data_IF_101259534148
#
_entry.id   IF_101259534148
#
_cell.length_a   1.000
_cell.length_b   1.000
_cell.length_c   1.000
_cell.angle_alpha   90.00
_cell.angle_beta   90.00
_cell.angle_gamma   90.00
#
_symmetry.space_group_name_H-M   'P 1'
#
loop_
_entity.id
_entity.type
_entity.pdbx_description
1 polymer ?
#
# COMPACT_ATOMS: atom_id res chain seq x y z
N UNK A 1 5.50 7.12 25.83
CA UNK A 1 4.23 7.89 26.46
C UNK A 1 3.34 7.12 26.99
N UNK A 2 2.83 7.01 27.78
CA UNK A 2 1.58 6.59 28.56
C UNK A 2 0.09 7.62 27.63
N UNK A 3 -1.04 6.79 27.56
CA UNK A 3 -2.09 8.00 26.89
C UNK A 3 -2.33 8.96 27.86
N UNK A 4 -2.69 10.06 27.18
CA UNK A 4 -3.15 11.19 27.91
C UNK A 4 -3.69 11.00 28.75
N UNK A 5 -4.60 11.29 30.06
CA UNK A 5 -5.21 11.06 31.41
C UNK A 5 -6.74 11.73 30.09
N UNK A 6 -7.87 11.21 30.78
CA UNK A 6 -9.56 11.46 30.72
C UNK A 6 -9.62 11.16 28.84
N UNK A 7 -9.03 10.69 28.17
CA UNK A 7 -8.97 9.36 26.56
C UNK A 7 -9.17 8.22 26.61
N UNK A 8 -10.63 8.01 26.27
CA UNK A 8 -10.96 6.28 26.38
C UNK A 8 -10.54 5.55 25.46
N UNK A 9 -10.59 6.76 24.16
CA UNK A 9 -10.72 5.59 22.65
C UNK A 9 -9.46 6.45 21.91
N UNK A 10 -8.86 5.90 20.88
CA UNK A 10 -8.49 6.82 19.82
C UNK A 10 -8.19 5.98 18.65
N UNK A 11 -8.23 6.47 17.32
CA UNK A 11 -8.41 6.09 15.78
C UNK A 11 -6.80 6.30 15.50
N UNK A 12 -5.84 5.47 15.77
CA UNK A 12 -4.46 6.23 15.24
C UNK A 12 -4.29 5.47 13.93
N UNK A 13 -3.07 5.75 13.16
CA UNK A 13 -2.52 4.68 12.24
C UNK A 13 -1.08 4.06 12.62
N UNK A 14 -1.24 2.77 11.92
CA UNK A 14 0.49 1.94 12.20
C UNK A 14 1.38 3.05 12.04
N UNK A 15 2.52 3.24 12.81
CA UNK A 15 3.14 2.23 13.98
C UNK A 15 2.30 2.41 15.09
N UNK A 16 1.49 3.10 15.26
CA UNK A 16 0.83 3.54 17.25
C UNK A 16 -0.04 2.25 17.68
N UNK A 17 -1.05 1.90 16.97
CA UNK A 17 -1.79 0.79 17.65
C UNK A 17 -0.86 -0.23 17.81
N UNK A 18 0.02 -0.77 16.74
CA UNK A 18 1.12 -1.81 16.89
C UNK A 18 2.52 -1.71 18.40
N UNK A 19 2.51 -0.09 18.65
CA UNK A 19 2.93 0.43 19.90
C UNK A 19 2.64 -0.14 21.13
N UNK A 20 1.15 0.38 21.02
CA UNK A 20 0.55 0.35 22.45
C UNK A 20 0.12 -0.84 22.84
N UNK A 21 -0.42 -2.05 22.03
CA UNK A 21 -0.78 -3.32 21.73
C UNK A 21 0.54 -4.36 22.33
N UNK A 22 1.44 -4.06 21.74
CA UNK A 22 2.48 -5.17 21.32
C UNK A 22 3.50 -4.91 22.25
N UNK A 23 4.33 -3.49 22.48
CA UNK A 23 5.25 -3.30 23.32
C UNK A 23 4.74 -2.30 24.72
N UNK A 24 4.16 -1.27 24.11
CA UNK A 24 3.84 -0.24 26.00
C UNK A 24 2.39 -1.45 26.24
N UNK A 25 1.90 -2.17 25.55
CA UNK A 25 0.51 -2.87 26.39
C UNK A 25 -0.18 -2.54 26.88
N UNK A 26 -0.98 -1.19 26.69
CA UNK A 26 -1.46 0.00 27.81
C UNK A 26 -3.25 0.06 26.67
N UNK A 27 -2.68 -0.66 25.43
CA UNK A 27 -4.27 -0.07 25.14
C UNK A 27 -4.47 -1.81 24.45
N UNK A 28 -5.93 -2.15 23.84
CA UNK A 28 -5.90 -3.34 22.52
C UNK A 28 -7.18 -2.97 21.47
N UNK A 29 -6.75 -3.29 20.82
CA UNK A 29 -8.04 -2.92 19.00
C UNK A 29 -9.43 -3.57 20.04
N UNK A 30 -9.93 -2.93 20.02
CA UNK A 30 -11.52 -2.99 19.99
C UNK A 30 -12.26 -3.04 18.32
N UNK A 31 -11.93 -2.62 17.70
CA UNK A 31 -12.35 -2.53 16.59
C UNK A 31 -11.42 -1.98 15.38
N UNK A 32 -11.83 -2.30 13.89
CA UNK A 32 -10.97 -2.14 13.11
C UNK A 32 -11.67 -1.62 11.56
N UNK A 33 -10.97 -1.01 10.71
CA UNK A 33 -11.76 -0.22 9.62
C UNK A 33 -11.85 -1.14 8.47
N UNK A 34 -11.07 -2.09 8.11
CA UNK A 34 -11.03 -2.81 6.76
C UNK A 34 -12.33 -3.42 6.85
N UNK A 35 -13.20 -3.78 7.46
CA UNK A 35 -14.43 -3.99 6.45
C UNK A 35 -15.22 -2.81 6.41
N UNK A 36 -14.41 -1.30 6.41
CA UNK A 36 -15.68 -0.55 6.11
C UNK A 36 -14.92 0.66 5.15
N UNK A 37 -13.29 0.04 4.92
CA UNK A 37 -12.47 0.63 4.00
C UNK A 37 -11.48 -0.51 3.21
N UNK A 38 -11.40 0.20 2.06
CA UNK A 38 -10.19 -0.74 1.33
C UNK A 38 -9.25 0.09 1.61
N UNK A 39 -7.91 -0.37 2.01
CA UNK A 39 -6.79 0.42 1.69
C UNK A 39 -5.74 0.25 0.39
N UNK A 40 -5.68 2.00 -0.18
CA UNK A 40 -4.77 1.57 -0.94
C UNK A 40 -3.85 2.75 -0.77
N UNK A 41 -2.40 2.89 -1.43
CA UNK A 41 -1.80 3.68 -1.48
C UNK A 41 -1.13 4.56 -2.78
N UNK A 42 -0.67 5.16 -2.91
CA UNK A 42 -0.48 6.19 -3.93
C UNK A 42 0.55 7.01 -3.43
N UNK A 43 1.56 7.20 -4.90
CA UNK A 43 2.49 8.10 -4.57
C UNK A 43 2.08 9.51 -5.32
N UNK A 44 2.65 10.55 -4.68
CA UNK A 44 2.14 11.68 -5.87
C UNK A 44 3.40 12.47 -6.19
N UNK A 45 3.12 13.05 -7.45
CA UNK A 45 4.20 13.84 -8.26
C UNK A 45 3.21 15.44 -9.00
N UNK A 46 3.68 16.29 -9.21
CA UNK A 46 3.30 17.20 -8.93
C UNK A 46 3.87 17.19 -10.77
N UNK A 47 2.17 17.73 -11.36
CA UNK A 47 2.03 17.86 -13.01
C UNK A 47 3.58 18.30 -13.41
N UNK A 48 3.69 19.85 -12.73
CA UNK A 48 4.55 20.34 -13.11
C UNK A 48 5.81 19.45 -13.52
N UNK A 49 6.02 18.42 -12.68
CA UNK A 49 7.63 17.82 -12.76
C UNK A 49 7.15 16.39 -13.96
N UNK A 50 6.21 15.97 -14.58
CA UNK A 50 5.25 15.07 -15.01
C UNK A 50 6.01 15.94 -17.00
N UNK A 51 5.88 17.55 -16.59
CA UNK A 51 5.72 18.12 -18.22
C UNK A 51 7.41 18.66 -17.87
N UNK A 52 7.59 18.57 -17.15
CA UNK A 52 8.69 19.21 -17.90
C UNK A 52 10.01 18.12 -17.08
N UNK A 53 10.15 16.99 -16.33
CA UNK A 53 11.20 16.36 -15.98
C UNK A 53 10.45 14.88 -15.70
N UNK A 54 10.37 14.07 -16.93
CA UNK A 54 9.37 12.86 -16.64
C UNK A 54 10.12 11.93 -16.49
N UNK A 55 11.63 12.13 -17.19
CA UNK A 55 12.34 10.96 -16.76
C UNK A 55 12.86 10.56 -15.61
N UNK A 56 13.16 11.85 -14.80
CA UNK A 56 12.68 11.85 -13.80
C UNK A 56 12.02 11.49 -12.68
N UNK A 57 10.71 11.25 -13.31
CA UNK A 57 9.56 10.75 -12.79
C UNK A 57 9.42 9.31 -12.59
N UNK A 58 10.14 9.16 -14.32
CA UNK A 58 10.24 7.64 -14.41
C UNK A 58 11.07 7.00 -13.45
N UNK A 59 12.82 7.68 -13.41
CA UNK A 59 13.43 7.18 -12.19
C UNK A 59 12.94 6.85 -10.92
N UNK A 60 12.55 8.03 -10.88
CA UNK A 60 11.75 7.27 -9.26
C UNK A 60 10.86 6.50 -9.39
N UNK A 61 10.18 6.51 -10.16
CA UNK A 61 9.18 5.38 -10.04
C UNK A 61 9.87 3.56 -9.84
N UNK A 62 10.84 3.80 -11.33
CA UNK A 62 11.84 2.31 -11.08
C UNK A 62 12.50 1.96 -9.63
N UNK A 63 12.89 3.38 -9.14
CA UNK A 63 13.33 3.40 -7.82
C UNK A 63 12.55 2.80 -6.74
N UNK A 64 11.35 3.08 -6.83
CA UNK A 64 10.47 2.47 -5.87
C UNK A 64 10.41 1.05 -5.72
N UNK A 65 10.51 0.44 -7.06
CA UNK A 65 9.87 -0.90 -7.36
C UNK A 65 11.33 -1.47 -6.99
N UNK A 66 12.99 -1.17 -6.96
CA UNK A 66 13.92 -1.82 -6.96
C UNK A 66 14.16 -1.51 -5.25
N UNK A 67 13.53 -0.72 -4.60
CA UNK A 67 13.43 -0.58 -2.97
C UNK A 67 12.78 -1.07 -2.34
N UNK A 68 11.70 -1.38 -2.94
CA UNK A 68 10.74 -2.38 -2.57
C UNK A 68 11.17 -3.96 -2.60
N UNK A 69 11.39 -4.24 -3.89
CA UNK A 69 12.34 -5.95 -4.09
C UNK A 69 13.77 -6.13 -2.93
N UNK A 70 14.68 -4.57 -2.74
CA UNK A 70 15.73 -4.87 -1.78
C UNK A 70 14.82 -5.14 -0.73
N UNK A 71 14.23 -4.30 0.04
CA UNK A 71 13.70 -4.24 1.29
C UNK A 71 12.92 -5.91 1.79
N UNK A 72 11.88 -6.33 0.49
CA UNK A 72 11.69 -7.85 0.77
C UNK A 72 13.19 -8.76 0.82
N UNK A 73 14.27 -8.54 -0.22
CA UNK A 73 15.14 -9.61 0.15
C UNK A 73 16.14 -8.88 1.76
N UNK A 74 15.82 -7.65 1.66
CA UNK A 74 16.97 -7.89 3.11
C UNK A 74 16.50 -7.32 4.06
N UNK A 75 15.24 -7.36 4.75
CA UNK A 75 14.41 -6.88 6.00
C UNK A 75 14.93 -6.26 6.91
N UNK A 76 15.57 -7.18 7.23
CA UNK A 76 16.70 -6.56 8.83
C UNK A 76 17.76 -5.48 8.98
N UNK A 77 18.23 -5.17 7.27
CA UNK A 77 18.97 -4.28 6.50
C UNK A 77 18.37 -3.31 6.43
N UNK A 78 17.10 -3.44 5.91
CA UNK A 78 15.99 -2.31 5.89
C UNK A 78 15.41 -1.89 6.95
N UNK A 79 15.42 -2.47 8.13
CA UNK A 79 14.99 -1.98 9.53
C UNK A 79 16.16 -0.33 9.70
N UNK A 80 17.45 -1.40 9.44
CA UNK A 80 19.13 -0.36 10.10
C UNK A 80 18.74 1.12 8.77
N UNK A 81 18.10 0.83 8.04
CA UNK A 81 18.46 1.51 6.87
C UNK A 81 17.74 2.83 7.38
N UNK A 82 16.47 2.47 7.87
CA UNK A 82 14.85 2.80 8.55
C UNK A 82 15.50 3.94 10.01
N UNK A 83 16.60 3.14 10.49
CA UNK A 83 16.97 3.68 11.67
C UNK A 83 17.57 5.19 11.31
N UNK A 84 18.51 5.53 10.15
CA UNK A 84 19.01 6.18 9.69
C UNK A 84 18.89 7.82 9.53
N UNK A 85 17.07 7.37 9.39
CA UNK A 85 16.06 8.62 9.16
C UNK A 85 16.04 9.37 10.84
N UNK A 86 15.93 10.35 10.72
CA UNK A 86 15.74 11.23 12.15
C UNK A 86 14.48 10.95 12.72
N UNK A 87 13.10 11.18 11.67
CA UNK A 87 11.93 10.58 11.99
C UNK A 87 11.69 8.85 12.66
N UNK A 88 12.52 8.27 12.42
CA UNK A 88 12.44 6.82 12.39
C UNK A 88 13.19 6.33 13.46
N UNK A 89 14.33 7.00 13.74
CA UNK A 89 15.28 6.20 14.57
C UNK A 89 15.13 5.84 16.39
N UNK A 90 13.79 6.57 16.89
CA UNK A 90 13.35 6.27 18.07
C UNK A 90 12.06 4.94 18.38
N UNK A 91 11.89 4.43 16.71
CA UNK A 91 11.20 3.77 17.03
C UNK A 91 12.29 2.18 16.82
N UNK A 92 11.80 1.03 18.19
CA UNK A 92 12.02 0.05 18.03
C UNK A 92 12.86 -0.74 16.44
N UNK A 93 13.55 -1.59 16.62
CA UNK A 93 13.82 -2.17 15.63
C UNK A 93 13.00 -3.34 15.59
N UNK A 94 12.29 -3.75 16.28
CA UNK A 94 11.15 -4.66 16.19
C UNK A 94 9.64 -4.35 15.61
N UNK A 95 9.55 -3.03 15.65
CA UNK A 95 8.37 -1.96 15.19
C UNK A 95 8.50 -1.66 14.00
N UNK A 96 10.04 -1.44 13.88
CA UNK A 96 10.13 -1.18 11.95
C UNK A 96 10.44 -2.46 11.31
N UNK A 97 10.93 -3.66 12.44
CA UNK A 97 10.69 -4.82 11.32
C UNK A 97 9.40 -5.41 10.88
N UNK A 98 8.41 -5.20 12.40
CA UNK A 98 6.77 -5.47 11.97
C UNK A 98 6.23 -4.45 10.76
N UNK A 99 5.94 -3.50 10.71
CA UNK A 99 5.68 -2.64 9.42
C UNK A 99 6.40 -3.04 8.23
N UNK A 100 7.87 -3.54 8.18
CA UNK A 100 8.38 -4.20 6.98
C UNK A 100 7.14 -5.12 6.51
N UNK A 101 7.16 -6.36 7.41
CA UNK A 101 6.88 -7.57 7.75
C UNK A 101 5.39 -7.15 6.83
N UNK A 102 4.57 -6.26 7.01
CA UNK A 102 2.98 -5.86 7.25
C UNK A 102 2.74 -5.30 5.91
N UNK A 103 4.09 -4.34 5.65
CA UNK A 103 3.39 -3.55 4.41
C UNK A 103 3.92 -3.41 3.36
N UNK A 104 5.05 -3.99 3.66
CA UNK A 104 6.01 -4.52 2.04
C UNK A 104 6.28 -5.78 1.58
N UNK A 105 6.07 -7.07 3.03
CA UNK A 105 6.71 -8.18 2.40
C UNK A 105 5.15 -8.74 2.75
N UNK A 106 4.42 -8.56 2.88
CA UNK A 106 2.83 -9.09 3.20
C UNK A 106 2.43 -9.40 1.75
N UNK A 107 1.64 -8.75 0.91
CA UNK A 107 1.26 -8.93 -0.03
C UNK A 107 2.67 -9.23 -1.31
N UNK A 108 1.89 -9.61 -2.55
CA UNK A 108 2.70 -9.32 -3.63
C UNK A 108 2.95 -8.09 -4.34
N UNK A 109 4.08 -7.51 -4.59
CA UNK A 109 5.00 -6.34 -4.61
C UNK A 109 4.16 -5.86 -5.56
N UNK A 110 2.81 -6.43 -6.66
CA UNK A 110 2.00 -6.02 -7.64
C UNK A 110 1.08 -4.52 -7.12
N UNK A 111 1.28 -4.63 -5.68
CA UNK A 111 0.34 -3.86 -5.00
C UNK A 111 0.70 -2.31 -5.47
N UNK A 112 1.99 -1.99 -5.95
CA UNK A 112 2.47 -1.00 -6.06
C UNK A 112 1.89 -0.12 -7.14
N UNK A 113 1.22 -1.59 -7.77
CA UNK A 113 0.47 -0.66 -8.85
C UNK A 113 -0.77 0.04 -8.81
N UNK A 114 -1.03 1.49 -9.64
CA UNK A 114 -1.86 2.57 -8.95
C UNK A 114 -3.45 2.32 -9.52
N UNK A 115 -3.60 1.11 -10.52
CA UNK A 115 -5.27 0.68 -10.85
C UNK A 115 -6.46 1.85 -10.46
N UNK A 116 -6.13 2.72 -11.30
CA UNK A 116 -6.44 4.17 -11.05
C UNK A 116 -8.58 4.07 -11.33
N UNK A 117 -9.44 2.92 -12.17
CA UNK A 117 -10.43 2.38 -12.07
C UNK A 117 -10.89 1.97 -11.20
N UNK A 118 -10.03 0.91 -10.02
CA UNK A 118 -10.40 0.52 -9.17
C UNK A 118 -10.68 1.47 -7.67
N UNK A 119 -9.38 2.41 -7.56
CA UNK A 119 -9.29 3.29 -6.55
C UNK A 119 -10.20 4.58 -6.69
N UNK A 120 -10.54 4.79 -7.65
CA UNK A 120 -11.61 5.62 -7.82
C UNK A 120 -13.00 5.47 -7.60
N UNK A 121 -13.63 4.29 -7.94
CA UNK A 121 -14.80 3.42 -7.32
C UNK A 121 -14.67 3.14 -5.74
N UNK A 122 -13.24 2.59 -5.72
CA UNK A 122 -13.51 2.68 -3.77
C UNK A 122 -13.68 3.57 -3.16
N UNK A 123 -12.95 5.09 -3.46
CA UNK A 123 -13.13 5.80 -2.88
C UNK A 123 -14.24 6.94 -3.47
N UNK A 124 -15.13 6.83 -4.13
CA UNK A 124 -16.47 7.77 -4.69
C UNK A 124 -17.09 8.05 -3.56
N UNK A 125 -17.36 7.14 -3.15
CA UNK A 125 -18.34 7.39 -1.61
C UNK A 125 -17.71 8.23 -0.41
N UNK A 126 -16.90 8.54 -0.55
CA UNK A 126 -15.99 9.31 0.67
C UNK A 126 -16.00 10.14 -0.31
N UNK A 127 -15.19 10.88 -1.36
CA UNK A 127 -15.15 12.06 -2.07
C UNK A 127 -16.67 12.86 -2.04
N UNK A 128 -17.89 11.84 -2.64
CA UNK A 128 -18.94 12.24 -2.04
C UNK A 128 -19.76 12.93 -0.24
N UNK A 129 -19.11 12.42 0.11
CA UNK A 129 -19.30 12.69 1.73
C UNK A 129 -18.26 13.89 1.65
N UNK A 130 -17.01 13.83 1.83
CA UNK A 130 -16.36 14.92 1.89
C UNK A 130 -16.92 16.14 1.12
N UNK A 131 -17.37 15.92 -0.07
CA UNK A 131 -18.22 17.25 -0.49
C UNK A 131 -19.54 17.62 0.18
N UNK A 132 -20.55 16.76 -0.17
CA UNK A 132 -21.58 16.99 1.00
C UNK A 132 -21.29 17.94 2.27
N UNK A 133 -19.86 17.31 2.97
CA UNK A 133 -19.74 18.23 4.44
C UNK A 133 -18.97 18.83 3.97
N UNK A 134 -18.59 19.44 2.74
CA UNK A 134 -17.99 20.54 2.74
C UNK A 134 -16.54 20.88 3.46
N UNK A 135 -15.93 19.57 3.14
CA UNK A 135 -14.73 19.65 3.71
C UNK A 135 -13.59 19.40 1.79
N UNK A 136 -14.22 19.74 0.85
CA UNK A 136 -13.64 19.49 -0.45
C UNK A 136 -14.93 20.64 -1.42
N UNK A 137 -13.99 21.56 -2.01
CA UNK A 137 -14.63 22.47 -2.57
C UNK A 137 -15.14 21.91 -4.00
N UNK A 138 -14.38 20.93 -4.70
CA UNK A 138 -15.04 20.63 -5.63
C UNK A 138 -15.18 19.24 -5.49
N UNK A 139 -16.71 19.13 -6.36
CA UNK A 139 -16.88 17.59 -6.38
C UNK A 139 -15.78 16.34 -7.40
N UNK A 140 -15.15 15.81 -6.49
CA UNK A 140 -14.47 14.59 -6.84
C UNK A 140 -15.34 13.31 -7.06
N UNK A 141 -15.01 12.62 -7.90
CA UNK A 141 -15.50 10.96 -8.74
C UNK A 141 -14.45 10.16 -8.79
N UNK A 142 -15.61 8.92 -9.00
CA UNK A 142 -14.29 7.73 -9.80
C UNK A 142 -13.37 8.16 -10.78
N UNK A 143 -14.51 9.11 -11.88
CA UNK A 143 -13.42 9.42 -12.67
C UNK A 143 -12.79 10.52 -12.77
N UNK A 144 -12.64 11.92 -12.26
CA UNK A 144 -11.83 12.78 -12.07
C UNK A 144 -10.76 12.10 -11.19
N UNK A 145 -10.94 10.86 -10.65
CA UNK A 145 -9.78 10.25 -9.39
C UNK A 145 -8.84 9.31 -10.62
N UNK A 146 -9.47 8.59 -11.24
CA UNK A 146 -8.87 8.15 -12.66
C UNK A 146 -8.04 8.80 -13.65
N UNK A 147 -8.90 9.74 -14.30
CA UNK A 147 -8.12 10.48 -14.63
C UNK A 147 -6.98 11.49 -14.10
N UNK A 148 -6.91 11.62 -12.68
CA UNK A 148 -5.42 12.79 -12.38
C UNK A 148 -4.73 11.59 -11.81
N UNK A 149 -4.40 10.19 -12.35
CA UNK A 149 -3.57 9.39 -12.11
C UNK A 149 -3.19 8.81 -13.35
N UNK A 150 -1.69 9.01 -13.55
CA UNK A 150 -0.67 8.78 -14.16
C UNK A 150 0.26 7.64 -14.16
N UNK A 151 -0.86 6.28 -14.79
CA UNK A 151 -0.14 5.11 -14.59
C UNK A 151 1.27 4.57 -15.55
N UNK A 152 1.52 5.47 -16.56
CA UNK A 152 2.22 5.20 -17.56
C UNK A 152 3.82 4.93 -17.18
N UNK A 153 4.07 5.72 -16.32
CA UNK A 153 5.29 5.65 -15.93
C UNK A 153 5.48 4.26 -14.71
N UNK A 154 4.63 3.41 -14.16
CA UNK A 154 4.56 1.91 -13.66
C UNK A 154 4.15 1.12 -14.25
N UNK A 155 3.61 1.63 -15.10
CA UNK A 155 3.41 0.29 -16.90
C UNK A 155 4.31 0.09 -17.36
N UNK A 156 5.28 1.19 -17.41
CA UNK A 156 6.86 1.37 -18.20
C UNK A 156 7.08 0.21 -17.27
N UNK A 157 7.32 0.76 -16.19
CA UNK A 157 8.21 0.12 -15.06
C UNK A 157 7.76 -1.61 -14.55
N UNK A 158 6.95 -1.64 -14.84
CA UNK A 158 6.37 -3.34 -14.51
C UNK A 158 6.54 -4.22 -15.88
N UNK A 159 6.44 -3.42 -17.02
CA UNK A 159 6.85 -4.15 -18.20
C UNK A 159 8.51 -4.41 -18.08
N UNK A 160 9.32 -3.07 -17.52
CA UNK A 160 11.07 -3.43 -17.65
C UNK A 160 11.31 -4.68 -16.97
N UNK A 161 10.61 -5.01 -15.91
CA UNK A 161 10.73 -6.13 -14.71
C UNK A 161 9.79 -6.99 -15.03
N UNK A 162 8.86 -7.08 -15.84
CA UNK A 162 8.12 -8.19 -16.44
C UNK A 162 7.42 -9.06 -15.25
N UNK A 163 6.81 -7.82 -14.63
CA UNK A 163 5.49 -8.06 -13.74
C UNK A 163 3.62 -7.93 -14.69
N UNK A 164 3.30 -8.61 -14.51
CA UNK A 164 1.63 -8.26 -14.92
C UNK A 164 0.90 -7.35 -13.80
N UNK A 165 -0.02 -6.63 -14.71
CA UNK A 165 -0.98 -5.56 -13.75
C UNK A 165 -2.25 -6.52 -13.34
N UNK A 166 -2.11 -6.09 -12.41
CA UNK A 166 -3.26 -6.90 -11.53
C UNK A 166 -4.47 -6.26 -12.26
N UNK A 167 -5.68 -6.83 -12.43
CA UNK A 167 -6.90 -6.85 -11.99
C UNK A 167 -7.77 -5.92 -10.89
N UNK A 168 -7.22 -6.43 -10.05
CA UNK A 168 -7.71 -6.27 -8.66
C UNK A 168 -6.31 -6.07 -7.77
N UNK A 169 -6.44 -5.02 -6.57
CA UNK A 169 -5.57 -5.13 -6.00
C UNK A 169 -4.87 -6.40 -5.31
N UNK A 170 -3.72 -6.87 -4.71
CA UNK A 170 -3.47 -8.25 -4.48
C UNK A 170 -3.74 -8.78 -3.63
N UNK A 171 -4.14 -8.58 -2.26
CA UNK A 171 -4.73 -8.29 -1.30
C UNK A 171 -6.31 -8.48 -1.41
N UNK A 172 -7.03 -8.56 -2.52
CA UNK A 172 -8.88 -8.80 -2.72
C UNK A 172 -8.09 -10.01 -3.33
N UNK A 173 -9.27 -11.50 -2.70
CA UNK A 173 -9.10 -12.50 -3.62
C UNK A 173 -9.57 -12.03 -5.10
N UNK A 174 -9.38 -13.35 -6.24
CA UNK A 174 -9.66 -12.98 -7.44
C UNK A 174 -10.80 -13.17 -7.48
N UNK A 175 -12.20 -13.72 -7.18
CA UNK A 175 -13.29 -13.90 -6.67
C UNK A 175 -13.99 -12.34 -6.33
N UNK A 176 -13.16 -11.67 -5.61
CA UNK A 176 -13.81 -10.44 -5.45
C UNK A 176 -14.71 -9.63 -6.23
N UNK A 177 -15.92 -9.40 -5.72
CA UNK A 177 -16.98 -8.98 -6.70
C UNK A 177 -17.87 -8.15 -6.10
N UNK A 178 -18.02 -8.00 -4.61
CA UNK A 178 -18.78 -7.16 -4.03
C UNK A 178 -18.89 -5.75 -4.16
N UNK A 179 -19.87 -5.02 -4.36
CA UNK A 179 -19.74 -3.83 -4.80
C UNK A 179 -19.03 -2.63 -3.98
N UNK A 180 -18.59 -1.98 -4.64
CA UNK A 180 -17.18 -0.82 -4.07
C UNK A 180 -18.33 -0.02 -2.96
N UNK A 181 -19.37 0.15 -3.70
CA UNK A 181 -20.29 1.38 -2.60
C UNK A 181 -21.11 0.93 -1.13
N UNK A 182 -21.24 -0.41 -0.91
CA UNK A 182 -21.76 -1.34 0.05
C UNK A 182 -20.66 -1.91 0.81
N UNK A 183 -20.83 -1.13 1.82
CA UNK A 183 -20.40 -1.60 3.28
C UNK A 183 -21.56 -2.21 4.35
N UNK A 184 -20.81 -3.85 5.45
CA UNK A 184 -19.13 -4.03 4.89
C UNK A 184 -19.08 -4.78 4.00
N UNK A 185 -17.44 -4.26 3.59
CA UNK A 185 -16.90 -5.27 2.41
C UNK A 185 -16.68 -6.99 3.13
N UNK A 186 -16.98 -7.97 2.52
CA UNK A 186 -16.68 -8.90 2.62
C UNK A 186 -14.88 -8.89 2.81
N UNK A 187 -14.80 -10.39 4.02
CA UNK A 187 -13.39 -10.15 4.26
C UNK A 187 -12.63 -10.37 3.45
N UNK A 188 -11.24 -9.53 3.17
CA UNK A 188 -10.02 -9.82 2.63
C UNK A 188 -9.44 -9.82 3.15
N UNK A 189 -7.63 -9.39 2.51
CA UNK A 189 -6.56 -10.21 3.47
C UNK A 189 -5.76 -8.83 3.94
N UNK A 190 -5.60 -8.87 5.15
CA UNK A 190 -5.13 -6.85 5.90
C UNK A 190 -3.92 -7.95 6.69
N UNK A 191 -2.98 -6.60 7.02
CA UNK A 191 -2.17 -7.12 7.85
C UNK A 191 -2.71 -7.54 9.30
N UNK A 192 -4.05 -7.29 9.93
CA UNK A 192 -4.93 -7.87 10.94
C UNK A 192 -5.19 -10.00 10.83
N UNK A 193 -5.27 -10.04 9.71
CA UNK A 193 -5.96 -11.28 9.67
C UNK A 193 -4.63 -12.31 8.35
N UNK A 194 -3.75 -11.63 8.04
CA UNK A 194 -3.15 -12.12 7.05
C UNK A 194 -1.56 -12.11 8.16
N UNK A 195 -1.01 -13.54 8.26
CA UNK A 195 0.26 -13.52 9.21
C UNK A 195 1.69 -14.50 8.23
N UNK A 196 0.92 -14.67 6.54
CA UNK A 196 2.02 -15.42 5.64
C UNK A 196 2.30 -14.24 4.81
N UNK A 197 3.44 -13.97 3.88
CA UNK A 197 3.67 -13.40 2.67
C UNK A 197 3.17 -14.10 1.54
N UNK A 198 2.15 -13.28 0.85
CA UNK A 198 1.89 -14.03 -0.43
C UNK A 198 3.34 -14.81 -1.43
N UNK A 199 2.88 -15.35 -1.63
CA UNK A 199 4.05 -16.26 -2.49
C UNK A 199 4.48 -14.68 -4.03
N UNK A 200 5.24 -14.86 -4.42
CA UNK A 200 5.41 -14.49 -5.18
C UNK A 200 6.77 -14.55 -6.54
N UNK A 201 6.51 -14.88 -7.85
CA UNK A 201 5.22 -15.23 -8.39
C UNK A 201 4.87 -16.42 -8.15
N UNK A 202 3.83 -16.26 -8.57
CA UNK A 202 2.74 -17.20 -8.91
C UNK A 202 2.28 -16.77 -10.50
N UNK A 203 1.24 -18.31 -10.99
CA UNK A 203 0.63 -18.38 -12.16
C UNK A 203 0.13 -16.85 -12.31
N UNK A 204 0.20 -16.74 -13.82
CA UNK A 204 -0.05 -15.21 -14.25
C UNK A 204 0.64 -14.00 -13.89
N UNK A 205 1.68 -14.09 -12.87
CA UNK A 205 2.49 -12.85 -12.11
C UNK A 205 3.21 -12.40 -12.86
N UNK A 206 3.96 -12.97 -13.95
CA UNK A 206 4.98 -12.42 -14.75
C UNK A 206 4.32 -12.50 -16.51
N UNK A 207 4.92 -11.44 -17.10
CA UNK A 207 4.74 -11.45 -18.55
C UNK A 207 6.23 -12.26 -19.27
N UNK A 208 7.00 -12.18 -18.51
CA UNK A 208 8.60 -12.63 -19.52
C UNK A 208 9.52 -13.63 -17.82
N UNK A 209 10.36 -14.41 -18.17
CA UNK A 209 11.06 -14.92 -17.11
C UNK A 209 11.98 -13.66 -16.19
N UNK A 210 12.11 -13.61 -15.10
CA UNK A 210 11.66 -12.84 -14.11
C UNK A 210 12.95 -13.55 -13.44
N UNK A 211 14.14 -12.80 -12.56
CA UNK A 211 15.18 -13.29 -11.62
C UNK A 211 15.26 -12.43 -10.52
N UNK A 212 14.97 -13.26 -9.46
CA UNK A 212 15.39 -12.44 -8.17
C UNK A 212 16.23 -13.16 -7.40
N UNK A 213 16.77 -12.53 -6.24
CA UNK A 213 18.01 -13.30 -5.03
C UNK A 213 18.98 -14.48 -5.89
N UNK A 214 18.88 -14.29 -6.94
CA UNK A 214 20.06 -15.71 -7.90
C UNK A 214 18.85 -16.62 -8.20
N UNK A 215 17.66 -16.63 -8.42
CA UNK A 215 16.73 -17.52 -8.84
C UNK A 215 16.04 -17.11 -10.04
N UNK A 216 15.95 -18.04 -11.37
CA UNK A 216 15.02 -17.46 -12.20
C UNK A 216 13.83 -18.14 -12.18
N UNK A 217 12.67 -17.70 -12.39
CA UNK A 217 11.29 -17.54 -12.17
C UNK A 217 10.70 -17.56 -13.88
N UNK A 218 10.40 -18.99 -13.86
CA UNK A 218 9.59 -18.75 -15.73
C UNK A 218 8.32 -18.29 -15.59
N UNK A 219 8.12 -17.44 -16.68
CA UNK A 219 6.44 -17.48 -17.21
C UNK A 219 5.89 -18.71 -17.08
N UNK A 220 4.49 -18.67 -16.34
CA UNK A 220 3.64 -19.83 -16.27
C UNK A 220 2.46 -19.50 -16.90
#
# INVERSE_FOLDING_TARGET
MAMPKGIDAVVPWDPTPSIMVNERKNARIINDSFPYNIYGSSFYVRQEVIDNAPDVVQAFTDAIVEATLWIRKNPDEAVKAMQEDPNLKNFSPLILRQQIDSYNNLYKPTYLHPLPQFWGRANETTYEWLFENKRIQTKATAATYAAAVDSRFMDRTFAKVGWAIPKLPPFLPATFNAPLDKIPYPTYSTPLNTTKPQAFPERGDLTKDWSFDGKVFKKQ
#
